data_IF_735661848966
#
_entry.id   IF_735661848966
#
_cell.length_a   1.000
_cell.length_b   1.000
_cell.length_c   1.000
_cell.angle_alpha   90.00
_cell.angle_beta   90.00
_cell.angle_gamma   90.00
#
_symmetry.space_group_name_H-M   'P 1'
#
loop_
_entity.id
_entity.type
_entity.pdbx_description
1 polymer ?
#
# COMPACT_ATOMS: atom_id res chain seq x y z
N UNK A 1 11.88 -14.17 1.11
CA UNK A 1 12.59 -12.81 1.13
C UNK A 1 12.36 -11.99 1.21
N UNK A 2 12.35 -11.07 2.10
CA UNK A 2 11.50 -9.64 2.32
C UNK A 2 11.98 -8.50 1.29
N UNK A 3 11.12 -7.58 0.77
CA UNK A 3 11.61 -6.21 0.24
C UNK A 3 11.89 -5.52 0.96
N UNK A 4 12.78 -4.62 0.08
CA UNK A 4 13.21 -3.16 1.21
C UNK A 4 12.46 -2.27 0.19
N UNK A 5 12.06 -1.41 1.63
CA UNK A 5 10.78 0.06 1.01
C UNK A 5 10.98 0.84 1.84
N UNK A 6 11.66 2.14 1.10
CA UNK A 6 11.78 3.06 1.81
C UNK A 6 10.49 3.81 2.31
N UNK A 7 10.42 4.73 2.84
CA UNK A 7 9.41 5.70 3.68
C UNK A 7 8.95 6.15 2.36
N UNK A 8 7.93 6.99 2.03
CA UNK A 8 7.26 7.99 1.21
C UNK A 8 7.29 9.10 2.22
N UNK A 9 8.41 10.12 1.39
CA UNK A 9 8.76 11.49 1.24
C UNK A 9 7.81 12.81 1.54
N UNK A 10 6.75 12.31 0.19
CA UNK A 10 6.06 13.37 -0.03
C UNK A 10 6.80 14.75 -0.99
N UNK A 11 7.54 13.79 -1.52
CA UNK A 11 8.76 15.07 -2.53
C UNK A 11 8.37 15.75 -3.86
N UNK A 12 6.65 15.07 -4.22
CA UNK A 12 5.80 15.30 -5.66
C UNK A 12 6.99 15.36 -6.52
N UNK A 13 8.43 14.40 -6.71
CA UNK A 13 9.56 14.54 -7.81
C UNK A 13 9.00 14.14 -9.26
N UNK A 14 8.04 12.81 -8.98
CA UNK A 14 7.26 11.55 -10.19
C UNK A 14 6.53 13.03 -10.84
N UNK A 15 6.17 13.69 -10.05
CA UNK A 15 5.34 14.69 -11.15
C UNK A 15 6.06 15.53 -12.26
N UNK A 16 7.49 15.54 -11.58
CA UNK A 16 7.90 16.13 -12.99
C UNK A 16 9.43 15.37 -13.84
N UNK A 17 9.29 14.21 -13.51
CA UNK A 17 10.30 12.93 -14.10
C UNK A 17 9.73 12.02 -14.77
N UNK A 18 8.25 12.27 -15.29
CA UNK A 18 7.74 10.37 -16.02
C UNK A 18 7.19 9.57 -15.16
N UNK A 19 6.51 10.13 -13.83
CA UNK A 19 6.03 9.45 -12.72
C UNK A 19 6.83 8.29 -12.28
N UNK A 20 7.94 8.64 -12.18
CA UNK A 20 8.64 7.89 -11.64
C UNK A 20 9.49 8.35 -10.16
N UNK A 21 9.34 7.17 -9.25
CA UNK A 21 9.97 7.70 -7.60
C UNK A 21 11.72 8.03 -7.69
N UNK A 22 11.83 8.75 -6.80
CA UNK A 22 13.12 8.93 -6.52
C UNK A 22 13.34 8.05 -5.76
N UNK A 23 13.06 7.24 -4.82
CA UNK A 23 13.76 6.17 -3.71
C UNK A 23 13.64 5.15 -5.28
N UNK A 24 15.06 4.29 -5.33
CA UNK A 24 15.58 3.10 -5.70
C UNK A 24 15.42 2.17 -4.59
N UNK A 25 14.39 1.31 -5.08
CA UNK A 25 14.24 0.84 -3.90
C UNK A 25 13.25 -0.79 -4.85
N UNK A 26 12.83 -1.44 -3.82
CA UNK A 26 12.06 -3.11 -4.55
C UNK A 26 10.51 -2.58 -4.80
N UNK A 27 9.95 -1.18 -4.23
CA UNK A 27 8.75 -0.59 -4.28
C UNK A 27 8.87 -0.67 -6.32
N UNK A 28 9.77 -0.43 -7.00
CA UNK A 28 9.69 -0.01 -8.38
C UNK A 28 9.05 -1.09 -9.68
N UNK A 29 9.87 -2.05 -8.52
CA UNK A 29 9.08 -3.65 -9.56
C UNK A 29 7.32 -3.70 -8.91
N UNK A 30 7.21 -3.46 -7.38
CA UNK A 30 5.88 -4.22 -6.80
C UNK A 30 5.14 -3.13 -7.78
N UNK A 31 5.03 -1.75 -8.00
CA UNK A 31 4.38 -1.09 -8.82
C UNK A 31 4.07 -1.77 -10.37
N UNK A 32 4.82 -1.92 -10.59
CA UNK A 32 5.07 -2.36 -11.80
C UNK A 32 3.96 -3.82 -11.95
N UNK A 33 3.96 -4.58 -11.35
CA UNK A 33 3.09 -5.57 -10.52
C UNK A 33 1.78 -4.89 -10.43
N UNK A 34 1.48 -4.40 -9.46
CA UNK A 34 0.56 -3.53 -9.29
C UNK A 34 -0.33 -2.93 -10.47
N UNK A 35 0.22 -2.50 -11.53
CA UNK A 35 -0.47 -1.85 -12.36
C UNK A 35 -0.82 -2.97 -13.00
N UNK A 36 -0.33 -4.10 -13.63
CA UNK A 36 -0.59 -5.34 -14.47
C UNK A 36 -1.69 -6.68 -13.80
N UNK A 37 -1.67 -6.12 -12.30
CA UNK A 37 -2.87 -7.29 -11.69
C UNK A 37 -4.36 -6.46 -11.72
N UNK A 38 -4.97 -7.57 -12.65
CA UNK A 38 -6.48 -7.78 -11.47
C UNK A 38 -7.22 -7.70 -10.35
N UNK A 39 -6.69 -8.43 -9.89
CA UNK A 39 -6.84 -8.65 -8.11
C UNK A 39 -5.65 -8.26 -7.37
N UNK A 40 -5.85 -7.62 -6.29
CA UNK A 40 -5.22 -7.29 -5.05
C UNK A 40 -5.48 -7.87 -4.00
N UNK A 41 -4.53 -8.56 -3.32
CA UNK A 41 -5.18 -9.38 -1.60
C UNK A 41 -3.51 -8.55 -0.82
N UNK A 42 -4.56 -7.72 0.00
CA UNK A 42 -3.14 -6.95 0.94
C UNK A 42 -4.02 -7.64 2.28
N UNK A 43 -2.93 -7.99 3.15
CA UNK A 43 -2.57 -8.88 4.21
C UNK A 43 -1.98 -8.12 5.18
N UNK A 44 -2.62 -7.81 6.12
CA UNK A 44 -1.72 -6.96 7.17
C UNK A 44 -1.93 -7.45 8.70
N UNK A 45 -1.06 -7.32 10.05
CA UNK A 45 -1.72 -7.88 10.98
C UNK A 45 -2.27 -6.25 11.36
N UNK A 46 -2.92 -6.63 12.59
CA UNK A 46 -3.36 -5.28 13.42
C UNK A 46 -2.62 -5.28 13.86
N UNK A 47 -2.19 -3.66 14.06
CA UNK A 47 -0.83 -3.35 14.86
C UNK A 47 -1.57 -1.89 15.91
N UNK A 48 -1.56 -1.59 17.04
CA UNK A 48 -1.83 -0.81 17.43
C UNK A 48 -3.29 -0.45 16.54
N UNK A 49 -4.57 -0.71 16.75
CA UNK A 49 -5.73 -0.66 16.10
C UNK A 49 -5.80 -0.21 14.56
N UNK A 50 -4.48 -0.39 14.24
CA UNK A 50 -4.49 0.08 12.63
C UNK A 50 -3.84 -1.26 11.16
N UNK A 51 -3.41 -0.83 10.65
CA UNK A 51 -2.63 -1.45 9.49
C UNK A 51 -1.37 -1.21 10.54
N UNK A 52 -0.80 -2.53 9.84
CA UNK A 52 1.03 -2.34 10.08
C UNK A 52 1.99 -1.28 9.59
N UNK A 53 2.79 -0.68 9.90
CA UNK A 53 3.49 0.51 9.58
C UNK A 53 4.15 0.29 8.09
N UNK A 54 4.05 -1.28 7.85
CA UNK A 54 4.99 -2.05 6.47
C UNK A 54 3.71 -2.03 5.52
N UNK A 55 2.64 -2.22 5.38
CA UNK A 55 1.79 -1.76 5.22
C UNK A 55 1.48 -0.51 4.74
N UNK A 56 1.04 0.23 5.69
CA UNK A 56 0.74 1.74 5.38
C UNK A 56 1.92 2.52 4.36
N UNK A 57 3.33 2.18 4.64
CA UNK A 57 4.47 2.28 3.72
C UNK A 57 3.92 2.21 2.55
N UNK A 58 3.91 0.72 2.19
CA UNK A 58 2.95 0.01 0.46
C UNK A 58 2.46 1.24 0.29
N UNK A 59 0.92 1.51 0.90
CA UNK A 59 0.17 2.83 0.29
C UNK A 59 0.92 3.80 0.56
N UNK A 60 1.43 4.22 1.07
CA UNK A 60 1.86 5.74 0.83
C UNK A 60 3.03 6.09 -0.54
N UNK A 61 3.82 4.58 -0.57
CA UNK A 61 4.11 4.69 -1.76
C UNK A 61 3.75 4.44 -3.30
N UNK A 62 2.25 3.88 -3.05
CA UNK A 62 1.91 3.89 -4.76
C UNK A 62 1.12 5.13 -4.97
N UNK A 63 1.49 6.39 -3.97
CA UNK A 63 1.22 7.69 -5.06
C UNK A 63 2.19 7.96 -6.28
N UNK A 64 3.16 7.65 -6.76
CA UNK A 64 3.38 7.89 -8.03
C UNK A 64 2.04 7.24 -9.08
N UNK A 65 1.21 6.48 -9.22
CA UNK A 65 0.59 5.49 -9.78
C UNK A 65 -0.81 6.48 -8.56
N UNK A 66 -0.98 6.66 -8.14
CA UNK A 66 -2.78 6.80 -7.56
C UNK A 66 -3.68 6.90 -8.83
N UNK A 67 -3.16 8.34 -9.72
CA UNK A 67 -4.43 8.59 -10.67
C UNK A 67 -4.20 7.42 -11.53
N UNK A 68 -3.56 6.46 -11.41
CA UNK A 68 -3.34 5.53 -12.57
C UNK A 68 -3.69 3.78 -11.77
N UNK A 69 -4.23 3.66 -10.57
CA UNK A 69 -4.33 2.50 -10.35
C UNK A 69 -5.35 1.70 -11.28
N UNK A 70 -6.38 2.01 -12.05
CA UNK A 70 -7.61 1.21 -12.80
C UNK A 70 -8.45 1.20 -11.59
N UNK A 71 -9.36 -0.08 -12.01
CA UNK A 71 -10.69 -0.98 -11.82
C UNK A 71 -9.23 -2.00 -11.34
N UNK A 72 -9.33 -2.20 -10.02
CA UNK A 72 -8.74 -3.70 -9.24
C UNK A 72 -10.46 -4.33 -8.15
N UNK A 73 -9.89 -6.00 -8.14
CA UNK A 73 -10.71 -6.10 -7.27
C UNK A 73 -9.72 -6.42 -5.94
N UNK A 74 -10.12 -6.05 -4.89
CA UNK A 74 -9.47 -5.51 -3.93
C UNK A 74 -10.17 -6.65 -2.71
N UNK A 75 -9.18 -7.55 -1.66
CA UNK A 75 -9.57 -8.11 -1.16
C UNK A 75 -8.56 -7.96 0.15
N UNK A 76 -9.14 -7.57 1.68
CA UNK A 76 -8.34 -6.99 2.88
C UNK A 76 -8.24 -8.97 3.44
N UNK A 77 -6.73 -8.99 3.95
CA UNK A 77 -6.63 -10.05 5.04
C UNK A 77 -6.59 -9.56 6.14
N UNK A 78 -6.73 -9.65 7.63
CA UNK A 78 -6.49 -8.94 8.77
C UNK A 78 -6.33 -10.11 9.74
N UNK A 79 -5.25 -10.06 10.23
CA UNK A 79 -4.10 -10.72 11.81
C UNK A 79 -5.27 -10.16 12.69
N UNK A 80 -5.90 -10.51 13.64
CA UNK A 80 -6.20 -9.51 15.04
C UNK A 80 -5.39 -10.62 16.03
N UNK A 81 -4.90 -9.45 16.77
CA UNK A 81 -4.53 -11.08 18.27
C UNK A 81 -5.57 -10.94 19.34
N UNK A 82 -6.61 -9.63 19.76
CA UNK A 82 -7.67 -9.23 20.29
C UNK A 82 -9.22 -9.36 19.54
N UNK A 83 -10.29 -9.02 20.63
CA UNK A 83 -11.84 -9.81 19.81
C UNK A 83 -11.89 -8.52 18.58
N UNK A 84 -12.71 -9.04 18.07
CA UNK A 84 -13.31 -8.25 16.86
C UNK A 84 -13.84 -7.21 16.43
N UNK A 85 -13.65 -6.12 17.59
CA UNK A 85 -13.58 -4.55 17.63
C UNK A 85 -12.57 -4.13 16.75
N UNK A 86 -11.30 -4.69 17.56
CA UNK A 86 -10.00 -3.66 16.52
C UNK A 86 -10.02 -4.50 15.01
N UNK A 87 -10.76 -5.17 14.02
CA UNK A 87 -10.32 -5.38 12.97
C UNK A 87 -11.36 -4.18 11.97
N UNK A 88 -12.43 -3.89 12.45
CA UNK A 88 -13.17 -2.88 12.43
C UNK A 88 -12.69 -1.35 11.76
N UNK A 89 -11.51 -0.99 12.85
CA UNK A 89 -10.67 0.04 12.76
C UNK A 89 -9.26 0.01 11.58
N UNK A 90 -8.74 -1.43 11.65
CA UNK A 90 -7.55 -1.81 10.98
C UNK A 90 -8.43 -1.71 9.28
N UNK A 91 -9.54 -2.01 9.33
CA UNK A 91 -10.26 -1.77 7.54
C UNK A 91 -11.03 -0.96 7.42
N UNK A 92 -10.76 0.41 8.58
CA UNK A 92 -11.05 1.57 7.97
C UNK A 92 -10.01 2.58 7.60
N UNK A 93 -8.73 2.21 8.28
CA UNK A 93 -7.31 2.61 7.64
C UNK A 93 -7.11 1.90 6.10
N UNK A 94 -7.54 1.24 5.33
CA UNK A 94 -8.30 0.61 3.94
C UNK A 94 -9.03 1.20 3.58
N UNK A 95 -9.89 1.93 4.06
CA UNK A 95 -11.17 2.55 3.36
C UNK A 95 -10.62 3.95 2.39
N UNK A 96 -10.53 3.66 1.18
CA UNK A 96 -10.27 4.55 0.46
C UNK A 96 -9.49 4.32 0.07
N UNK A 97 -8.21 3.09 -0.29
CA UNK A 97 -7.55 3.22 -0.90
C UNK A 97 -8.15 1.88 -1.49
N UNK A 98 -7.82 2.30 -3.26
CA UNK A 98 -8.01 1.27 -4.36
C UNK A 98 -9.80 1.69 -4.57
#
# INVERSE_FOLDING_TARGET
>A
MDKNIGYCHACDTFMGNGGVCVLNDDMQHILELFQKSDTLVLATPVYFHGVSAHMKTFIDRTYPIWEHFGKKDVYYIVSAALGFNIIEKSLSDLDGFV
#
